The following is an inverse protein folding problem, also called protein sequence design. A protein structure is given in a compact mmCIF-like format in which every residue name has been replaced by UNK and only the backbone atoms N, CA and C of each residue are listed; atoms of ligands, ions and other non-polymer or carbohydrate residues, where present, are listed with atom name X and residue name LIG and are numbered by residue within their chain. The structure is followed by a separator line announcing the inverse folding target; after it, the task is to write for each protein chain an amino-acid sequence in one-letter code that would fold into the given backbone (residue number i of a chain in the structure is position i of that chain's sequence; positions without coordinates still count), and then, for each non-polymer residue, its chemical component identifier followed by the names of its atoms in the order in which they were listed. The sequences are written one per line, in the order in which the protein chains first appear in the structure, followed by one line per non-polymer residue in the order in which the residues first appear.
data_IF_903040399389
#
_entry.id   IF_903040399389
#
_cell.length_a   1.000
_cell.length_b   1.000
_cell.length_c   1.000
_cell.angle_alpha   90.00
_cell.angle_beta   90.00
_cell.angle_gamma   90.00
#
_symmetry.space_group_name_H-M   'P 1'
#
loop_
_entity.id
_entity.type
_entity.pdbx_description
1 polymer ?
#
# COMPACT_ATOMS: atom_id res chain seq x y z
N UNK A 1 34.97 -14.19 -95.58
CA UNK A 1 35.41 -13.21 -94.27
C UNK A 1 33.92 -12.77 -93.65
N UNK A 2 32.98 -12.76 -94.33
CA UNK A 2 31.93 -11.50 -93.30
C UNK A 2 30.93 -12.63 -92.59
N UNK A 3 30.88 -13.88 -93.14
CA UNK A 3 30.10 -14.96 -92.16
C UNK A 3 30.80 -15.56 -90.92
N UNK A 4 32.53 -15.12 -90.79
CA UNK A 4 32.92 -15.58 -89.81
C UNK A 4 33.29 -14.87 -88.77
N UNK A 5 32.87 -12.85 -89.09
CA UNK A 5 33.24 -12.18 -88.31
C UNK A 5 31.52 -12.14 -87.67
N UNK A 6 30.53 -12.33 -88.23
CA UNK A 6 29.21 -12.35 -87.75
C UNK A 6 29.02 -13.65 -86.54
N UNK A 7 29.59 -14.47 -87.14
CA UNK A 7 29.54 -15.97 -85.96
C UNK A 7 30.45 -15.22 -84.76
N UNK A 8 31.66 -14.77 -84.78
CA UNK A 8 32.50 -14.51 -83.79
C UNK A 8 31.49 -13.02 -83.15
N UNK A 9 30.99 -12.43 -83.85
CA UNK A 9 30.38 -11.39 -83.46
C UNK A 9 28.91 -11.92 -82.65
N UNK A 10 28.46 -12.82 -82.82
CA UNK A 10 27.14 -13.65 -82.35
C UNK A 10 28.01 -14.23 -80.51
N UNK A 11 28.85 -14.71 -80.85
CA UNK A 11 29.45 -15.50 -80.06
C UNK A 11 30.21 -14.47 -78.75
N UNK A 12 30.49 -13.66 -79.25
CA UNK A 12 30.83 -12.69 -78.17
C UNK A 12 29.40 -11.76 -77.32
N UNK A 13 28.27 -11.56 -78.09
CA UNK A 13 27.25 -11.53 -77.69
C UNK A 13 26.45 -12.33 -76.61
N UNK A 14 26.91 -13.27 -76.64
CA UNK A 14 26.32 -14.55 -76.08
C UNK A 14 26.61 -14.74 -74.93
N UNK A 15 28.20 -14.51 -75.16
CA UNK A 15 28.98 -14.43 -73.68
C UNK A 15 28.91 -12.98 -72.75
N UNK A 16 28.57 -12.08 -73.40
CA UNK A 16 28.21 -10.85 -73.01
C UNK A 16 27.11 -10.65 -72.21
N UNK A 17 25.81 -11.19 -72.87
CA UNK A 17 24.56 -11.71 -72.52
C UNK A 17 24.37 -12.92 -71.03
N UNK A 18 25.23 -13.56 -71.08
CA UNK A 18 25.16 -15.04 -69.66
C UNK A 18 26.33 -14.18 -68.45
N UNK A 19 27.14 -13.32 -68.86
CA UNK A 19 27.54 -12.59 -67.64
C UNK A 19 26.78 -11.37 -66.85
N UNK A 20 26.33 -10.60 -67.80
CA UNK A 20 24.80 -10.05 -67.50
C UNK A 20 24.07 -10.39 -66.75
N UNK A 21 23.49 -11.69 -67.05
CA UNK A 21 22.66 -12.36 -66.25
C UNK A 21 23.04 -12.88 -65.25
N UNK A 22 24.72 -13.18 -65.32
CA UNK A 22 24.89 -13.79 -63.70
C UNK A 22 25.44 -12.73 -62.74
N UNK A 23 25.75 -11.88 -63.29
CA UNK A 23 26.24 -10.28 -62.34
C UNK A 23 24.66 -9.90 -61.68
N UNK A 24 23.44 -9.96 -62.87
CA UNK A 24 22.07 -9.94 -61.94
C UNK A 24 21.74 -11.13 -61.32
N UNK A 25 21.83 -12.45 -61.30
CA UNK A 25 21.60 -12.71 -60.84
C UNK A 25 22.33 -12.80 -58.94
N UNK A 26 24.04 -12.68 -59.40
CA UNK A 26 24.70 -12.31 -57.65
C UNK A 26 24.15 -10.96 -56.91
N UNK A 27 23.96 -10.44 -57.88
CA UNK A 27 22.82 -9.13 -57.28
C UNK A 27 21.79 -9.11 -56.72
N UNK A 28 20.68 -9.74 -57.09
CA UNK A 28 19.42 -10.14 -56.60
C UNK A 28 19.91 -10.88 -55.24
N UNK A 29 20.61 -12.35 -55.56
CA UNK A 29 21.05 -12.88 -54.36
C UNK A 29 21.15 -12.21 -52.87
N UNK A 30 22.36 -11.40 -53.71
CA UNK A 30 22.99 -10.75 -52.50
C UNK A 30 21.39 -9.63 -51.64
N UNK A 31 20.94 -9.44 -51.73
CA UNK A 31 19.61 -8.03 -51.83
C UNK A 31 18.42 -9.30 -51.27
N UNK A 32 18.36 -10.46 -51.32
CA UNK A 32 17.76 -11.28 -50.87
C UNK A 32 18.12 -11.47 -49.63
N UNK A 33 19.16 -12.19 -49.76
CA UNK A 33 19.97 -12.14 -47.99
C UNK A 33 20.07 -11.29 -47.37
N UNK A 34 20.58 -9.64 -47.91
CA UNK A 34 20.39 -8.40 -46.77
C UNK A 34 18.43 -8.32 -46.60
N UNK A 35 17.86 -8.58 -46.91
CA UNK A 35 16.37 -8.62 -46.74
C UNK A 35 16.18 -9.45 -45.78
N UNK A 36 16.52 -10.96 -45.98
CA UNK A 36 16.16 -11.92 -44.85
C UNK A 36 17.11 -11.57 -43.49
N UNK A 37 18.55 -11.10 -43.54
CA UNK A 37 18.96 -10.62 -42.40
C UNK A 37 18.25 -9.67 -41.80
N UNK A 38 17.44 -8.61 -42.53
CA UNK A 38 16.67 -7.22 -41.77
C UNK A 38 15.68 -7.93 -41.16
N UNK A 39 14.95 -8.45 -41.97
CA UNK A 39 13.54 -9.70 -41.42
C UNK A 39 14.07 -10.16 -39.90
N UNK A 40 15.06 -10.63 -39.98
CA UNK A 40 15.49 -12.13 -39.08
C UNK A 40 15.93 -10.96 -37.52
N UNK A 41 17.20 -9.89 -37.58
CA UNK A 41 17.01 -8.50 -36.83
C UNK A 41 15.80 -7.81 -36.46
N UNK A 42 14.50 -7.49 -37.51
CA UNK A 42 13.24 -6.78 -37.10
C UNK A 42 12.78 -7.80 -35.90
N UNK A 43 12.72 -8.97 -36.37
CA UNK A 43 11.73 -9.83 -35.78
C UNK A 43 12.82 -10.49 -34.18
N UNK A 44 14.12 -10.62 -34.28
CA UNK A 44 14.51 -10.67 -32.93
C UNK A 44 14.30 -9.62 -32.12
N UNK A 45 14.60 -7.75 -32.80
CA UNK A 45 13.91 -6.92 -31.56
C UNK A 45 12.57 -6.84 -31.47
N UNK A 46 11.76 -7.37 -32.18
CA UNK A 46 10.39 -7.67 -31.40
C UNK A 46 10.42 -8.23 -30.17
N UNK A 47 11.13 -9.25 -30.65
CA UNK A 47 10.30 -10.33 -30.13
C UNK A 47 11.47 -9.60 -28.15
N UNK A 48 12.13 -9.03 -28.56
CA UNK A 48 13.32 -8.63 -27.17
C UNK A 48 12.44 -7.77 -26.29
N UNK A 49 11.36 -7.04 -27.42
CA UNK A 49 11.23 -5.63 -26.92
C UNK A 49 9.89 -5.89 -26.64
N UNK A 50 8.62 -7.45 -26.95
CA UNK A 50 8.17 -8.13 -26.66
C UNK A 50 7.85 -8.34 -24.87
N UNK A 51 9.53 -9.26 -24.39
CA UNK A 51 9.82 -9.43 -23.00
C UNK A 51 10.06 -8.21 -22.38
N UNK A 52 10.56 -7.09 -22.93
CA UNK A 52 10.65 -5.77 -22.35
C UNK A 52 9.35 -5.68 -21.68
N UNK A 53 8.32 -5.46 -22.48
CA UNK A 53 6.97 -4.86 -22.46
C UNK A 53 6.26 -5.73 -21.15
N UNK A 54 5.96 -6.90 -20.93
CA UNK A 54 5.73 -7.91 -20.25
C UNK A 54 6.89 -7.46 -19.08
N UNK A 55 7.87 -7.89 -18.78
CA UNK A 55 8.24 -7.22 -18.07
C UNK A 55 8.09 -5.81 -17.03
N UNK A 56 7.90 -5.01 -17.98
CA UNK A 56 7.45 -3.73 -17.25
C UNK A 56 5.88 -3.73 -16.93
N UNK A 57 4.87 -4.49 -17.39
CA UNK A 57 3.27 -4.74 -17.51
C UNK A 57 3.53 -5.37 -15.75
N UNK A 58 4.59 -6.57 -15.69
CA UNK A 58 4.35 -7.55 -14.38
C UNK A 58 4.87 -5.97 -13.66
N UNK A 59 5.73 -5.69 -13.73
CA UNK A 59 6.61 -4.83 -12.68
C UNK A 59 5.69 -3.68 -12.52
N UNK A 60 4.46 -2.98 -13.49
CA UNK A 60 3.55 -2.04 -12.74
C UNK A 60 2.27 -2.87 -12.32
N UNK A 61 2.13 -3.88 -12.79
CA UNK A 61 1.11 -4.94 -11.58
C UNK A 61 1.76 -4.68 -10.11
N UNK A 62 2.88 -5.49 -10.24
CA UNK A 62 3.18 -5.69 -8.68
C UNK A 62 3.38 -3.96 -7.73
N UNK A 63 3.76 -3.18 -8.28
CA UNK A 63 3.59 -1.71 -7.76
C UNK A 63 1.99 -1.18 -7.31
N UNK A 64 1.53 -1.34 -8.32
CA UNK A 64 -0.10 -1.21 -8.39
C UNK A 64 -0.26 -2.02 -7.08
N UNK A 65 -0.12 -3.01 -6.94
CA UNK A 65 -0.55 -4.03 -5.64
C UNK A 65 -0.05 -3.42 -4.19
N UNK A 66 1.51 -3.22 -4.56
CA UNK A 66 1.94 -2.34 -3.05
C UNK A 66 1.34 -1.16 -3.01
N UNK A 67 1.19 -0.31 -3.94
CA UNK A 67 0.47 1.15 -3.47
C UNK A 67 -0.81 0.57 -3.00
N UNK A 68 -1.89 -0.39 -3.23
CA UNK A 68 -2.90 -0.49 -2.73
C UNK A 68 -3.04 -0.84 -1.17
N UNK A 69 -1.96 -2.13 -0.90
CA UNK A 69 -1.48 -2.74 0.42
C UNK A 69 -1.00 -1.64 1.31
N UNK A 70 -0.38 -0.85 1.13
CA UNK A 70 0.24 0.67 2.10
C UNK A 70 -0.77 1.59 2.17
N UNK A 71 -1.69 1.68 1.15
CA UNK A 71 -2.86 2.64 1.52
C UNK A 71 -3.86 1.99 2.34
N UNK A 72 -4.21 0.85 2.09
CA UNK A 72 -5.12 -0.03 3.09
C UNK A 72 -4.43 0.01 4.69
N UNK A 73 -3.37 -0.32 4.65
CA UNK A 73 -2.33 -0.03 6.03
C UNK A 73 -1.89 1.43 6.63
N UNK A 74 -1.98 2.59 5.85
CA UNK A 74 -2.05 3.14 5.63
C UNK A 74 -3.61 4.11 6.43
N UNK A 75 -4.75 3.61 6.04
CA UNK A 75 -5.99 3.90 6.41
C UNK A 75 -6.35 3.10 7.60
N UNK A 76 -5.80 1.70 7.83
CA UNK A 76 -6.34 1.04 9.55
C UNK A 76 -5.11 1.59 10.36
N UNK A 77 -4.01 2.30 10.11
CA UNK A 77 -3.20 2.98 10.93
C UNK A 77 -3.46 4.09 11.65
N UNK A 78 -4.44 4.93 10.51
CA UNK A 78 -4.83 6.42 10.91
C UNK A 78 -6.13 6.14 11.62
N UNK A 79 -6.88 5.08 11.32
CA UNK A 79 -8.04 4.59 12.00
C UNK A 79 -8.03 4.81 13.65
N UNK A 80 -6.88 3.58 13.44
CA UNK A 80 -6.21 3.45 15.00
C UNK A 80 -6.34 4.37 15.59
N UNK A 81 -5.05 5.25 15.45
CA UNK A 81 -4.53 6.39 16.01
C UNK A 81 -5.58 7.83 16.18
N UNK A 82 -6.79 7.56 15.33
CA UNK A 82 -7.72 8.09 15.49
C UNK A 82 -8.64 7.84 17.24
N UNK A 83 -8.51 6.32 16.96
CA UNK A 83 -9.66 5.75 17.79
C UNK A 83 -9.11 5.97 19.43
N UNK A 84 -7.19 5.61 19.14
CA UNK A 84 -6.60 6.34 20.86
C UNK A 84 -6.77 7.44 20.98
N UNK A 85 -6.29 8.45 19.94
CA UNK A 85 -6.80 10.09 20.57
C UNK A 85 -8.03 10.07 20.90
N UNK A 86 -9.09 9.52 20.56
CA UNK A 86 -10.39 9.72 21.56
C UNK A 86 -10.65 9.23 22.50
N UNK A 87 -9.63 7.49 22.75
CA UNK A 87 -9.90 7.00 23.56
C UNK A 87 -8.95 7.69 25.11
N UNK A 88 -8.01 8.24 24.76
CA UNK A 88 -7.11 9.46 25.54
C UNK A 88 -7.95 10.46 26.24
N UNK A 89 -8.77 11.56 25.41
CA UNK A 89 -9.35 12.23 25.74
C UNK A 89 -10.73 11.80 26.01
N UNK A 90 -10.94 11.02 26.19
CA UNK A 90 -12.39 10.08 27.25
C UNK A 90 -11.61 9.98 28.82
N UNK A 91 -10.67 8.82 28.50
CA UNK A 91 -9.71 8.86 30.04
C UNK A 91 -9.32 9.95 30.75
N UNK A 92 -9.26 11.43 29.95
CA UNK A 92 -8.99 12.17 30.62
C UNK A 92 -9.95 13.25 31.02
N UNK A 93 -11.03 13.06 30.55
CA UNK A 93 -12.13 13.68 30.89
C UNK A 93 -13.19 13.41 32.13
N UNK A 94 -12.94 11.80 31.81
CA UNK A 94 -13.00 10.60 33.02
C UNK A 94 -12.05 11.18 34.33
N UNK A 95 -10.80 11.26 34.13
CA UNK A 95 -9.87 11.38 35.63
C UNK A 95 -10.12 12.73 35.82
N UNK A 96 -10.88 13.89 35.32
CA UNK A 96 -10.91 14.88 35.39
C UNK A 96 -12.63 15.23 36.36
N UNK A 97 -13.22 14.54 36.11
CA UNK A 97 -14.68 14.20 36.50
C UNK A 97 -14.45 13.62 37.96
N UNK A 98 -13.59 12.58 38.00
CA UNK A 98 -13.45 12.08 39.25
C UNK A 98 -12.54 12.37 40.06
N UNK A 99 -11.19 13.17 39.76
CA UNK A 99 -10.73 14.03 40.75
C UNK A 99 -11.88 15.26 40.87
N UNK A 100 -12.36 15.82 40.46
CA UNK A 100 -14.02 16.45 41.29
C UNK A 100 -14.63 16.54 42.12
N UNK A 101 -14.82 14.89 41.44
CA UNK A 101 -16.24 14.40 42.47
C UNK A 101 -15.08 14.31 43.78
N UNK A 102 -13.90 13.29 43.97
CA UNK A 102 -13.02 13.18 45.05
C UNK A 102 -12.78 14.40 46.29
N UNK A 103 -12.76 15.54 45.51
CA UNK A 103 -12.64 16.95 46.21
C UNK A 103 -13.91 17.54 46.46
N UNK A 104 -14.95 17.17 45.97
CA UNK A 104 -16.08 17.37 46.89
C UNK A 104 -16.48 17.04 48.20
N UNK A 105 -16.56 18.12 48.96
CA UNK A 105 -17.23 17.71 50.33
C UNK A 105 -18.08 16.77 50.59
N UNK A 106 -17.66 15.65 51.56
CA UNK A 106 -18.44 14.93 51.78
C UNK A 106 -19.97 15.27 52.07
N UNK A 107 -20.91 14.91 51.78
CA UNK A 107 -22.37 15.14 52.98
C UNK A 107 -22.21 15.18 53.85
N UNK A 108 -22.65 16.40 55.27
CA UNK A 108 -22.81 16.62 56.13
C UNK A 108 -23.55 15.28 57.44
N UNK A 109 -24.62 14.57 56.51
CA UNK A 109 -24.77 13.34 57.48
C UNK A 109 -24.22 12.42 57.59
N UNK A 110 -23.20 12.15 56.35
CA UNK A 110 -22.03 10.85 56.05
C UNK A 110 -21.09 11.43 57.15
N UNK A 111 -20.70 12.39 56.98
CA UNK A 111 -20.04 12.47 58.21
C UNK A 111 -20.19 13.11 59.60
N UNK A 112 -21.30 12.81 60.04
CA UNK A 112 -22.19 12.76 61.20
C UNK A 112 -22.33 11.26 61.88
N UNK A 113 -22.31 9.97 60.81
CA UNK A 113 -21.99 8.81 60.50
C UNK A 113 -20.86 8.56 61.20
N UNK A 114 -19.50 8.86 61.04
CA UNK A 114 -18.56 8.39 61.18
C UNK A 114 -18.66 9.02 62.48
N UNK A 115 -18.84 10.21 63.11
CA UNK A 115 -18.99 11.12 64.14
C UNK A 115 -19.65 10.37 65.41
N UNK A 116 -19.34 8.68 65.85
CA UNK A 116 -20.16 8.69 66.87
C UNK A 116 -18.99 8.98 68.38
N UNK A 117 -19.74 9.75 69.13
CA UNK A 117 -19.08 10.13 70.69
C UNK A 117 -18.39 8.54 70.96
N UNK A 118 -17.19 9.41 71.72
CA UNK A 118 -16.48 8.29 72.19
C UNK A 118 -17.55 7.37 73.61
N UNK A 119 -17.46 6.31 73.56
CA UNK A 119 -18.56 5.41 74.80
C UNK A 119 -17.19 4.53 75.42
N UNK A 120 -17.22 5.47 76.86
CA UNK A 120 -15.98 5.38 78.37
C UNK A 120 -16.23 4.28 78.54
N UNK A 121 -16.96 3.28 78.36
CA UNK A 121 -17.37 2.49 80.22
C UNK A 121 -18.88 1.34 79.58
N UNK A 122 -19.26 0.48 80.05
CA UNK A 122 -20.19 -0.04 80.33
C UNK A 122 -21.61 0.23 80.33
N UNK A 123 -21.64 1.12 81.19
CA UNK A 123 -23.33 2.18 81.30
C UNK A 123 -23.34 2.92 80.50
N UNK A 124 -22.24 3.88 79.65
CA UNK A 124 -22.52 4.90 78.29
C UNK A 124 -22.56 3.65 77.18
N UNK A 125 -22.50 2.58 77.27
CA UNK A 125 -22.55 1.94 76.13
C UNK A 125 -23.82 1.45 75.65
N UNK A 126 -24.44 1.17 77.30
CA UNK A 126 -25.99 0.66 77.49
C UNK A 126 -27.12 1.71 76.65
N UNK A 127 -26.66 2.96 77.39
CA UNK A 127 -27.28 4.01 77.55
C UNK A 127 -27.19 4.66 75.89
N UNK A 128 -25.96 4.67 74.90
CA UNK A 128 -26.09 4.69 73.66
C UNK A 128 -26.77 3.60 72.29
N UNK A 129 -27.05 2.60 72.91
CA UNK A 129 -27.75 1.76 72.36
C UNK A 129 -29.26 1.61 72.45
N UNK A 130 -29.92 2.30 73.56
CA UNK A 130 -30.88 2.62 74.04
C UNK A 130 -31.36 4.27 73.12
N UNK A 131 -30.55 4.65 73.17
CA UNK A 131 -31.57 6.17 72.63
C UNK A 131 -30.67 6.18 70.86
N UNK A 132 -31.83 5.67 70.40
CA UNK A 132 -31.93 5.56 68.83
C UNK A 132 -32.65 6.81 68.45
N UNK A 133 -31.31 7.66 68.30
CA UNK A 133 -31.34 9.40 67.88
C UNK A 133 -31.30 8.92 66.38
N UNK A 134 -32.66 9.43 65.19
CA UNK A 134 -32.59 9.59 64.11
C UNK A 134 -31.58 10.15 63.47
N UNK A 135 -30.89 10.10 62.00
CA UNK A 135 -29.98 11.13 61.81
C UNK A 135 -31.55 11.64 60.72
N UNK A 136 -31.47 12.68 61.08
CA UNK A 136 -32.64 13.25 60.54
C UNK A 136 -31.87 13.97 59.24
N UNK A 137 -32.09 13.62 58.01
CA UNK A 137 -31.71 14.45 56.63
C UNK A 137 -31.46 15.64 57.32
N UNK A 138 -30.01 16.56 56.25
CA UNK A 138 -29.95 17.88 56.36
C UNK A 138 -30.63 18.49 55.99
N UNK A 139 -31.40 19.40 56.22
CA UNK A 139 -32.38 20.90 55.91
C UNK A 139 -31.43 21.44 54.65
N UNK A 140 -31.78 22.03 53.24
CA UNK A 140 -30.49 22.29 52.98
C UNK A 140 -30.45 24.15 53.38
#
# INVERSE_FOLDING_TARGET
MNRLLAALAILLLVVLVTWALWQRSTAADARAELAEQQLAESHYREQKSLVIIDALWENARRLEAQRRALAEQQAVLSHTAANRLATIEELHRENATLRNWANTRLPSAVIRLRKRPAVTGARDYDQSVRDTQPLQPARE
#
